data_IF_578900777444
#
_entry.id   IF_578900777444
#
_cell.length_a   1.000
_cell.length_b   1.000
_cell.length_c   1.000
_cell.angle_alpha   90.00
_cell.angle_beta   90.00
_cell.angle_gamma   90.00
#
_symmetry.space_group_name_H-M   'P 1'
#
loop_
_entity.id
_entity.type
_entity.pdbx_description
1 polymer ?
#
# COMPACT_ATOMS: atom_id res chain seq x y z
N UNK A 1 -50.69 32.84 9.45
CA UNK A 1 -51.37 31.13 8.02
C UNK A 1 -50.46 31.14 6.54
N UNK A 2 -49.32 31.62 6.60
CA UNK A 2 -48.78 31.95 5.03
C UNK A 2 -47.67 31.20 5.00
N UNK A 3 -46.53 30.92 6.05
CA UNK A 3 -45.41 30.82 6.29
C UNK A 3 -45.85 29.57 6.49
N UNK A 4 -46.06 28.81 7.27
CA UNK A 4 -46.37 27.43 7.47
C UNK A 4 -46.40 26.67 6.48
N UNK A 5 -47.04 27.10 5.01
CA UNK A 5 -47.80 26.18 4.29
C UNK A 5 -46.36 26.60 2.95
N UNK A 6 -45.50 27.21 3.18
CA UNK A 6 -44.11 27.57 2.34
C UNK A 6 -43.11 26.19 2.76
N UNK A 7 -43.37 25.97 4.12
CA UNK A 7 -42.41 25.16 4.50
C UNK A 7 -42.77 23.86 4.68
N UNK A 8 -43.93 23.46 4.53
CA UNK A 8 -43.91 22.16 4.06
C UNK A 8 -44.26 21.75 2.55
N UNK A 9 -44.44 22.72 1.63
CA UNK A 9 -44.41 22.49 0.24
C UNK A 9 -42.75 22.52 0.03
N UNK A 10 -41.91 23.01 0.81
CA UNK A 10 -40.39 23.09 0.37
C UNK A 10 -40.10 21.40 0.77
N UNK A 11 -40.50 20.36 1.94
CA UNK A 11 -39.92 19.33 2.24
C UNK A 11 -40.69 18.04 1.40
N UNK A 12 -42.00 18.67 1.04
CA UNK A 12 -42.39 17.76 0.28
C UNK A 12 -42.21 17.81 -1.25
N UNK A 13 -41.37 18.27 -1.86
CA UNK A 13 -40.61 18.54 -3.38
C UNK A 13 -39.30 18.04 -2.54
N UNK A 14 -38.53 18.04 -2.14
CA UNK A 14 -37.40 17.69 -1.34
C UNK A 14 -37.70 15.67 -1.27
N UNK A 15 -38.82 15.36 -1.01
CA UNK A 15 -39.19 13.61 -0.40
C UNK A 15 -39.41 13.44 -1.97
N UNK A 16 -40.32 14.14 -2.81
CA UNK A 16 -40.06 13.35 -4.37
C UNK A 16 -39.62 13.29 -5.21
N UNK A 17 -38.72 14.55 -4.95
CA UNK A 17 -37.18 14.59 -5.81
C UNK A 17 -36.32 13.14 -5.20
N UNK A 18 -36.04 13.28 -4.12
CA UNK A 18 -35.23 11.32 -3.40
C UNK A 18 -35.67 10.54 -3.85
N UNK A 19 -37.19 10.04 -3.83
CA UNK A 19 -38.41 9.34 -4.39
C UNK A 19 -38.05 8.77 -5.76
N UNK A 20 -37.59 9.97 -6.60
CA UNK A 20 -37.69 9.86 -8.32
C UNK A 20 -36.02 9.27 -8.64
N UNK A 21 -34.99 10.12 -7.44
CA UNK A 21 -34.21 9.71 -7.59
C UNK A 21 -33.80 8.34 -7.58
N UNK A 22 -34.45 7.56 -6.61
CA UNK A 22 -34.43 6.00 -5.89
C UNK A 22 -35.09 5.40 -7.21
N UNK A 23 -35.74 5.33 -8.29
CA UNK A 23 -36.04 4.45 -9.00
C UNK A 23 -35.56 4.55 -10.53
N UNK A 24 -34.00 5.83 -10.75
CA UNK A 24 -33.48 5.59 -12.06
C UNK A 24 -32.65 4.62 -12.11
N UNK A 25 -32.10 4.55 -13.03
CA UNK A 25 -31.06 3.82 -13.47
C UNK A 25 -29.51 4.45 -13.00
N UNK A 26 -29.07 3.24 -12.23
CA UNK A 26 -27.18 3.88 -12.20
C UNK A 26 -26.79 4.47 -13.55
N UNK A 27 -26.19 5.69 -13.24
CA UNK A 27 -25.12 6.40 -14.74
C UNK A 27 -23.93 5.92 -14.25
N UNK A 28 -23.23 5.13 -13.04
CA UNK A 28 -21.98 5.53 -12.93
C UNK A 28 -21.76 4.66 -11.76
N UNK A 29 -20.71 4.39 -11.62
CA UNK A 29 -19.86 3.00 -10.31
C UNK A 29 -19.86 3.94 -8.88
N UNK A 30 -19.63 5.35 -8.95
CA UNK A 30 -20.04 6.15 -8.27
C UNK A 30 -20.68 6.58 -7.29
N UNK A 31 -21.91 6.84 -8.30
CA UNK A 31 -23.51 7.49 -8.09
C UNK A 31 -24.45 5.93 -7.53
N UNK A 32 -23.57 4.67 -7.83
CA UNK A 32 -23.91 3.15 -7.42
C UNK A 32 -23.31 3.08 -5.76
N UNK A 33 -22.02 3.37 -5.44
CA UNK A 33 -21.48 3.32 -3.86
C UNK A 33 -22.09 4.44 -3.50
N UNK A 34 -22.27 5.56 -3.48
CA UNK A 34 -23.19 6.55 -2.86
C UNK A 34 -24.43 6.26 -2.41
N UNK A 35 -25.30 5.37 -3.23
CA UNK A 35 -26.26 4.96 -2.83
C UNK A 35 -26.46 4.20 -1.67
N UNK A 36 -25.55 2.58 -2.15
CA UNK A 36 -25.01 2.34 -1.63
C UNK A 36 -24.95 2.34 0.00
N UNK A 37 -23.57 2.81 0.21
CA UNK A 37 -23.52 3.81 1.44
C UNK A 37 -24.11 4.22 2.22
N UNK A 38 -24.85 5.00 1.28
CA UNK A 38 -26.55 5.94 2.02
C UNK A 38 -27.40 4.87 2.87
N UNK A 39 -27.66 3.72 2.28
CA UNK A 39 -28.73 2.47 2.96
C UNK A 39 -28.06 1.74 3.36
N UNK A 40 -26.90 1.68 3.76
CA UNK A 40 -25.72 1.01 4.42
C UNK A 40 -25.88 1.26 5.94
N UNK A 41 -26.05 2.70 6.10
CA UNK A 41 -26.16 3.35 7.07
C UNK A 41 -27.34 2.98 8.30
N UNK A 42 -26.76 2.42 9.47
CA UNK A 42 -27.67 1.27 10.40
C UNK A 42 -28.37 0.32 10.03
N UNK A 43 -28.01 -0.05 8.59
CA UNK A 43 -28.93 -1.32 7.98
C UNK A 43 -28.80 -2.61 8.57
N UNK A 44 -27.58 -2.48 9.75
CA UNK A 44 -26.75 -4.19 10.01
C UNK A 44 -27.03 -4.78 8.72
N UNK A 45 -27.04 -4.29 7.46
CA UNK A 45 -26.41 -5.35 6.29
C UNK A 45 -27.43 -6.53 6.35
N UNK A 46 -29.13 -6.14 6.52
CA UNK A 46 -30.13 -6.76 6.57
C UNK A 46 -30.85 -7.32 5.02
N UNK A 47 -31.89 -8.15 4.67
CA UNK A 47 -32.56 -8.33 3.59
C UNK A 47 -33.18 -6.72 3.02
N UNK A 48 -33.60 -6.01 3.79
CA UNK A 48 -34.90 -4.89 3.34
C UNK A 48 -33.47 -3.93 3.00
N UNK A 49 -32.42 -3.88 3.46
CA UNK A 49 -31.08 -3.18 2.64
C UNK A 49 -30.77 -3.93 1.28
N UNK A 50 -30.58 -5.06 1.18
CA UNK A 50 -29.93 -5.59 0.00
C UNK A 50 -31.26 -5.30 -1.40
N UNK A 51 -32.28 -5.37 -0.78
CA UNK A 51 -33.85 -5.85 -1.37
C UNK A 51 -33.13 -3.86 -2.37
N UNK A 52 -33.44 -3.13 -1.37
CA UNK A 52 -33.55 -1.47 -1.57
C UNK A 52 -32.50 -1.61 -2.79
N UNK A 53 -31.23 -1.41 -2.34
CA UNK A 53 -29.92 -1.41 -2.78
C UNK A 53 -29.64 -2.39 -4.37
N UNK A 54 -30.45 -3.66 -4.25
CA UNK A 54 -30.48 -4.66 -5.63
C UNK A 54 -29.72 -3.98 -6.90
N UNK A 55 -31.03 -2.72 -7.32
CA UNK A 55 -30.08 -2.20 -8.96
C UNK A 55 -28.93 -1.83 -8.64
N UNK A 56 -28.21 -0.72 -7.75
CA UNK A 56 -27.34 -0.39 -7.72
C UNK A 56 -25.92 -1.24 -7.70
N UNK A 57 -26.30 -2.07 -7.02
CA UNK A 57 -25.35 -3.44 -6.57
C UNK A 57 -25.31 -4.24 -8.13
N UNK A 58 -26.43 -4.45 -8.22
CA UNK A 58 -26.46 -5.40 -9.44
C UNK A 58 -25.99 -4.88 -10.73
N UNK A 59 -25.88 -3.08 -10.66
CA UNK A 59 -24.88 -2.93 -11.84
C UNK A 59 -23.52 -2.56 -11.56
N UNK A 60 -23.07 -2.52 -10.20
CA UNK A 60 -21.91 -1.95 -9.89
C UNK A 60 -21.39 -3.81 -9.98
N UNK A 61 -21.91 -4.69 -9.54
CA UNK A 61 -21.03 -5.96 -9.41
C UNK A 61 -21.06 -6.63 -11.32
N UNK A 62 -22.08 -6.23 -12.16
CA UNK A 62 -21.73 -6.26 -14.01
C UNK A 62 -20.46 -5.57 -13.90
N UNK A 63 -20.45 -4.47 -13.66
CA UNK A 63 -19.32 -3.73 -14.02
C UNK A 63 -17.66 -4.09 -13.75
N UNK A 64 -17.94 -4.42 -12.67
CA UNK A 64 -16.72 -4.61 -11.92
C UNK A 64 -16.09 -5.96 -11.70
N UNK A 65 -16.94 -6.96 -12.45
CA UNK A 65 -16.92 -8.13 -11.89
C UNK A 65 -17.00 -8.64 -10.75
N UNK A 66 -17.17 -8.21 -9.81
CA UNK A 66 -17.35 -8.36 -8.24
C UNK A 66 -18.58 -9.05 -7.69
N UNK A 67 -18.99 -9.79 -6.67
CA UNK A 67 -19.81 -10.58 -6.26
C UNK A 67 -20.57 -9.18 -5.75
N UNK A 68 -22.19 -9.37 -5.24
CA UNK A 68 -23.14 -8.24 -4.44
C UNK A 68 -22.19 -7.89 -3.08
N UNK A 69 -21.66 -9.00 -2.32
CA UNK A 69 -21.16 -8.66 -0.57
C UNK A 69 -19.93 -7.85 -0.76
N UNK A 70 -19.04 -8.26 -2.14
CA UNK A 70 -17.93 -7.51 -2.59
C UNK A 70 -18.41 -5.74 -2.88
N UNK A 71 -18.69 -5.64 -3.48
CA UNK A 71 -19.81 -4.44 -3.91
C UNK A 71 -19.70 -3.57 -3.12
N UNK A 72 -20.66 -4.03 -1.92
CA UNK A 72 -21.52 -3.47 -0.56
C UNK A 72 -20.26 -3.61 -0.03
N UNK A 73 -19.25 -4.37 -0.12
CA UNK A 73 -17.53 -3.54 1.04
C UNK A 73 -16.79 -2.57 0.57
N UNK A 74 -16.60 -3.07 -0.95
CA UNK A 74 -15.87 -2.01 -1.80
C UNK A 74 -16.59 -0.02 -1.60
N UNK A 75 -17.75 -0.62 -1.90
CA UNK A 75 -18.16 1.02 -1.61
C UNK A 75 -17.83 1.44 -0.34
N UNK A 76 -18.13 0.84 0.97
CA UNK A 76 -17.76 1.49 2.21
C UNK A 76 -16.27 2.17 2.25
N UNK A 77 -15.33 1.26 1.70
CA UNK A 77 -13.83 1.30 1.56
C UNK A 77 -14.14 2.84 1.17
N UNK A 78 -14.61 2.52 -0.37
CA UNK A 78 -14.14 4.31 -1.01
C UNK A 78 -14.74 5.32 -0.36
N UNK A 79 -15.77 5.48 0.26
CA UNK A 79 -16.39 6.34 0.77
C UNK A 79 -15.76 6.64 2.10
N UNK A 80 -14.65 5.52 2.19
CA UNK A 80 -13.62 6.37 3.23
C UNK A 80 -12.39 6.52 2.83
N UNK A 81 -11.67 6.71 1.95
CA UNK A 81 -11.04 6.34 1.03
C UNK A 81 -10.54 8.02 0.74
N UNK A 82 -10.75 8.98 1.80
CA UNK A 82 -9.76 10.18 2.45
C UNK A 82 -8.95 9.37 3.26
N UNK A 83 -9.38 8.32 4.29
CA UNK A 83 -8.30 7.94 5.93
C UNK A 83 -7.98 6.87 4.86
N UNK A 84 -6.21 7.24 5.21
CA UNK A 84 -5.56 6.07 4.61
C UNK A 84 -5.51 4.58 5.44
N UNK A 85 -5.95 4.80 6.80
CA UNK A 85 -6.14 3.90 7.90
C UNK A 85 -7.43 2.88 7.71
N UNK A 86 -8.37 2.38 6.97
CA UNK A 86 -9.92 2.18 7.48
C UNK A 86 -9.90 0.99 8.25
N UNK A 87 -10.52 0.84 9.49
CA UNK A 87 -10.36 -0.12 10.01
C UNK A 87 -11.71 -0.88 10.07
N UNK A 88 -12.10 -2.28 9.70
CA UNK A 88 -13.17 -3.22 10.17
C UNK A 88 -13.98 -2.76 11.16
N UNK A 89 -13.56 -2.11 12.28
CA UNK A 89 -14.64 -1.98 13.04
C UNK A 89 -15.23 -0.06 12.85
N UNK A 90 -14.84 0.53 12.01
CA UNK A 90 -15.17 1.81 11.60
C UNK A 90 -16.50 1.24 10.83
N UNK A 91 -16.00 0.34 9.39
CA UNK A 91 -17.41 -0.31 8.97
C UNK A 91 -18.57 -0.44 9.26
N UNK A 92 -17.98 -1.50 10.76
CA UNK A 92 -18.87 -2.28 11.60
C UNK A 92 -19.67 -1.28 11.97
N UNK A 93 -19.12 -0.02 12.74
CA UNK A 93 -19.87 0.84 13.61
C UNK A 93 -20.87 1.64 12.81
N UNK A 94 -20.52 1.75 11.75
CA UNK A 94 -21.26 2.47 10.25
C UNK A 94 -22.30 1.67 10.10
N UNK A 95 -21.81 0.93 9.81
CA UNK A 95 -23.46 -0.37 9.67
C UNK A 95 -24.46 -0.45 10.64
N UNK A 96 -23.94 -0.25 11.78
CA UNK A 96 -24.42 -0.44 12.78
C UNK A 96 -24.74 -2.05 13.23
N UNK A 97 -23.20 -2.59 13.10
CA UNK A 97 -23.37 -4.08 13.85
C UNK A 97 -22.17 -4.38 14.54
N UNK A 98 -21.97 -5.30 14.92
CA UNK A 98 -20.72 -5.84 15.57
C UNK A 98 -19.53 -6.25 14.81
N UNK A 99 -18.13 -5.57 15.24
CA UNK A 99 -17.35 -5.87 13.99
C UNK A 99 -17.31 -7.60 13.49
N UNK A 100 -17.26 -8.46 14.60
CA UNK A 100 -17.50 -9.83 14.48
C UNK A 100 -18.57 -10.46 13.02
N UNK A 101 -19.31 -9.89 12.82
CA UNK A 101 -20.02 -9.52 11.61
C UNK A 101 -19.51 -9.33 10.43
N UNK A 102 -19.02 -8.15 10.24
CA UNK A 102 -18.13 -7.76 9.16
C UNK A 102 -16.63 -9.05 9.23
N UNK A 103 -16.06 -8.98 10.15
CA UNK A 103 -15.06 -10.17 9.98
C UNK A 103 -15.39 -11.78 9.65
N UNK A 104 -17.03 -12.09 9.71
CA UNK A 104 -17.36 -12.86 8.77
C UNK A 104 -17.37 -12.74 7.20
N UNK A 105 -17.04 -11.66 7.09
CA UNK A 105 -16.77 -11.58 5.36
C UNK A 105 -15.37 -11.42 5.23
N UNK A 106 -14.58 -11.99 5.81
CA UNK A 106 -13.27 -11.91 5.68
C UNK A 106 -12.90 -12.57 4.12
N UNK A 107 -13.48 -14.04 4.26
CA UNK A 107 -13.01 -13.88 2.55
C UNK A 107 -13.16 -13.23 1.26
N UNK A 108 -14.63 -12.41 1.56
CA UNK A 108 -14.87 -11.11 0.24
C UNK A 108 -13.44 -10.07 0.04
N UNK A 109 -13.59 -9.48 1.84
CA UNK A 109 -12.47 -8.79 1.92
C UNK A 109 -11.04 -9.40 1.32
N UNK A 110 -10.27 -10.70 1.39
CA UNK A 110 -9.09 -11.31 0.80
C UNK A 110 -9.29 -11.19 -0.33
N UNK A 111 -10.68 -11.36 -0.80
CA UNK A 111 -10.57 -11.28 -2.66
C UNK A 111 -10.52 -10.01 -3.25
N UNK A 112 -11.18 -8.99 -2.62
CA UNK A 112 -10.69 -7.33 -2.70
C UNK A 112 -9.57 -6.84 -2.82
N UNK A 113 -8.18 -7.40 -1.64
CA UNK A 113 -7.03 -7.34 -1.83
C UNK A 113 -6.45 -7.99 -2.67
N UNK A 114 -6.74 -9.41 -2.89
CA UNK A 114 -5.82 -10.40 -3.98
C UNK A 114 -5.78 -9.77 -5.16
N UNK A 115 -7.49 -8.90 -5.50
CA UNK A 115 -7.53 -8.61 -6.80
C UNK A 115 -6.72 -6.86 -6.64
N UNK A 116 -6.24 -6.39 -5.66
CA UNK A 116 -5.75 -5.48 -5.62
C UNK A 116 -6.60 -3.75 -5.52
N UNK A 117 -7.87 -4.09 -5.33
CA UNK A 117 -9.12 -3.17 -5.09
C UNK A 117 -8.93 -2.68 -3.69
N UNK A 118 -8.55 -3.07 -2.59
CA UNK A 118 -7.74 -3.16 -1.10
C UNK A 118 -6.29 -3.19 -1.20
N UNK A 119 -5.69 -2.44 -0.36
CA UNK A 119 -4.44 -2.83 -0.05
C UNK A 119 -4.71 -2.93 1.89
N UNK A 120 -4.04 -3.94 2.20
CA UNK A 120 -3.68 -4.27 3.45
C UNK A 120 -2.94 -3.92 4.55
N UNK A 121 -2.54 -2.78 5.39
CA UNK A 121 -1.89 -2.72 6.05
C UNK A 121 -1.57 -3.33 7.57
N UNK A 122 -0.99 -4.00 7.58
CA UNK A 122 -0.56 -4.96 9.21
C UNK A 122 0.11 -3.94 9.61
N UNK A 123 -0.22 -4.04 11.29
CA UNK A 123 0.96 -4.08 12.39
C UNK A 123 0.75 -4.89 13.73
N UNK A 124 1.36 -4.64 14.66
CA UNK A 124 1.54 -5.85 15.99
C UNK A 124 0.23 -6.19 16.17
N UNK A 125 -0.85 -4.41 16.33
CA UNK A 125 -1.72 -4.78 17.15
C UNK A 125 -2.73 -4.22 16.44
N UNK A 126 -2.64 -4.32 14.77
CA UNK A 126 -4.00 -3.20 14.24
C UNK A 126 -4.12 -3.92 12.82
N UNK A 127 -5.19 -4.02 12.17
CA UNK A 127 -5.25 -4.16 10.51
C UNK A 127 -6.43 -2.99 9.84
N UNK A 128 -5.41 -2.33 9.09
CA UNK A 128 -6.44 -1.61 8.29
C UNK A 128 -6.48 -1.82 6.98
N UNK A 129 -7.23 -1.34 6.17
CA UNK A 129 -7.47 -1.09 4.66
C UNK A 129 -7.70 0.19 3.94
N UNK A 130 -6.84 0.31 2.84
CA UNK A 130 -6.88 1.54 2.22
C UNK A 130 -7.22 1.40 1.02
N UNK A 131 -8.11 1.81 -0.22
CA UNK A 131 -8.41 1.94 -1.41
C UNK A 131 -7.35 2.31 -2.59
N UNK A 132 -6.11 1.85 -3.07
CA UNK A 132 -5.11 2.63 -3.88
C UNK A 132 -5.78 3.66 -4.75
N UNK A 133 -5.03 4.85 -4.84
CA UNK A 133 -5.88 5.66 -5.80
C UNK A 133 -5.83 5.57 -7.49
N UNK A 134 -5.14 4.58 -8.12
CA UNK A 134 -5.39 4.15 -8.91
C UNK A 134 -6.93 3.72 -9.57
N UNK A 135 -7.24 2.99 -8.10
CA UNK A 135 -8.21 1.69 -8.22
C UNK A 135 -9.61 3.25 -7.69
N UNK A 136 -9.14 4.26 -7.25
CA UNK A 136 -10.34 5.46 -7.70
C UNK A 136 -10.55 5.95 -9.10
N UNK A 137 -9.07 5.77 -8.99
CA UNK A 137 -9.00 6.66 -10.86
C UNK A 137 -9.96 5.81 -11.63
N UNK A 138 -9.98 4.55 -12.42
CA UNK A 138 -10.91 3.40 -12.53
C UNK A 138 -12.04 3.06 -12.37
N UNK A 139 -12.70 3.48 -10.93
CA UNK A 139 -13.95 3.88 -10.17
C UNK A 139 -14.56 5.02 -10.86
N UNK A 140 -13.79 6.35 -11.03
CA UNK A 140 -14.08 7.73 -11.58
C UNK A 140 -14.67 7.21 -12.75
N UNK A 141 -14.10 6.40 -13.86
CA UNK A 141 -14.47 6.41 -15.28
C UNK A 141 -15.73 5.15 -15.30
N UNK A 142 -15.62 4.58 -14.33
CA UNK A 142 -16.64 3.71 -14.10
C UNK A 142 -16.50 2.65 -15.13
N UNK A 143 -15.17 2.35 -15.06
CA UNK A 143 -14.43 1.32 -15.74
C UNK A 143 -13.53 -0.21 -14.23
N UNK A 144 -13.87 -1.41 -14.46
CA UNK A 144 -12.76 -2.35 -13.55
C UNK A 144 -11.40 -2.22 -13.36
N UNK A 145 -10.96 -2.02 -12.22
CA UNK A 145 -9.96 -1.86 -12.34
C UNK A 145 -9.06 -3.35 -12.42
N UNK A 146 -7.99 -3.41 -13.63
CA UNK A 146 -7.81 -5.01 -13.48
C UNK A 146 -5.96 -4.75 -13.35
N UNK A 147 -6.13 -5.45 -11.92
CA UNK A 147 -4.44 -5.99 -11.33
C UNK A 147 -3.28 -6.66 -12.49
N UNK A 148 -3.04 -6.28 -13.61
CA UNK A 148 -1.94 -7.42 -14.26
C UNK A 148 -0.54 -6.87 -13.01
N UNK A 149 -0.34 -8.41 -12.61
CA UNK A 149 0.56 -8.57 -12.30
C UNK A 149 2.03 -9.12 -13.17
N UNK A 150 2.70 -7.81 -13.34
CA UNK A 150 3.93 -8.05 -14.03
C UNK A 150 4.96 -8.30 -13.12
N UNK A 151 5.41 -9.07 -13.48
CA UNK A 151 6.07 -10.06 -13.19
C UNK A 151 8.02 -9.25 -12.92
N UNK A 152 8.22 -9.62 -12.02
CA UNK A 152 9.98 -9.22 -11.83
C UNK A 152 11.13 -10.00 -12.47
N UNK A 153 11.18 -9.95 -13.38
CA UNK A 153 12.37 -10.53 -14.20
C UNK A 153 13.92 -10.77 -13.77
N UNK A 154 14.47 -9.50 -12.95
CA UNK A 154 15.45 -9.60 -12.44
C UNK A 154 15.75 -8.48 -11.37
N UNK A 155 16.86 -8.64 -11.05
CA UNK A 155 17.16 -7.62 -9.59
C UNK A 155 17.08 -6.25 -10.00
N UNK A 156 17.23 -5.35 -11.32
CA UNK A 156 17.26 -4.22 -11.24
C UNK A 156 15.20 -3.87 -11.16
N UNK A 157 14.72 -4.53 -11.75
CA UNK A 157 13.03 -4.00 -11.85
C UNK A 157 12.46 -4.61 -10.50
N UNK A 158 13.00 -5.07 -9.53
CA UNK A 158 13.32 -5.28 -7.89
C UNK A 158 13.03 -4.41 -7.17
N UNK A 159 14.70 -3.72 -7.17
CA UNK A 159 15.28 -2.28 -7.17
C UNK A 159 14.18 -1.06 -7.60
N UNK A 160 13.62 -1.30 -8.55
CA UNK A 160 12.70 -0.31 -9.33
C UNK A 160 11.51 -0.60 -8.73
N UNK A 161 10.87 -1.24 -8.44
CA UNK A 161 9.96 -1.72 -7.44
C UNK A 161 9.51 -1.27 -5.97
N UNK A 162 10.79 -1.90 -5.45
CA UNK A 162 11.59 -1.43 -4.28
C UNK A 162 11.19 0.18 -3.80
N UNK A 163 12.09 0.72 -4.67
CA UNK A 163 11.87 2.25 -4.41
C UNK A 163 10.29 3.16 -4.68
N UNK A 164 9.46 1.99 -5.07
CA UNK A 164 8.11 2.87 -5.16
C UNK A 164 7.30 2.09 -3.68
N UNK A 165 7.54 1.28 -3.08
CA UNK A 165 7.22 0.59 -1.95
C UNK A 165 7.51 1.89 -0.60
N UNK A 166 8.86 2.09 -1.48
CA UNK A 166 9.56 3.45 -0.54
C UNK A 166 9.11 4.53 0.19
N UNK A 167 8.22 5.13 -1.43
CA UNK A 167 7.70 6.29 -1.86
C UNK A 167 5.77 6.08 -0.99
N UNK A 168 5.48 4.56 -1.18
CA UNK A 168 4.52 4.29 0.06
C UNK A 168 4.40 5.13 1.04
N UNK A 169 5.45 3.93 1.71
CA UNK A 169 6.25 4.46 2.81
C UNK A 169 6.07 5.77 3.85
N UNK A 170 7.23 6.32 2.95
CA UNK A 170 7.29 7.89 2.88
C UNK A 170 6.06 8.77 3.02
N UNK A 171 5.19 8.05 2.54
CA UNK A 171 2.98 9.00 2.24
C UNK A 171 2.58 8.39 3.02
N UNK A 172 2.88 7.35 4.44
CA UNK A 172 2.48 7.15 5.23
C UNK A 172 1.26 5.71 4.63
N UNK A 173 1.40 5.36 3.59
CA UNK A 173 0.66 4.40 3.09
C UNK A 173 0.44 3.08 3.50
N UNK A 174 1.99 2.91 3.91
CA UNK A 174 2.61 1.28 4.48
C UNK A 174 3.21 1.36 5.49
N UNK A 175 3.05 0.05 5.97
CA UNK A 175 3.66 0.45 7.55
C UNK A 175 4.82 -0.43 7.10
N UNK A 176 6.12 -0.74 7.91
CA UNK A 176 6.93 -1.40 8.70
C UNK A 176 6.43 -2.94 7.89
N UNK A 177 5.83 -4.09 8.82
CA UNK A 177 5.51 -4.58 9.11
C UNK A 177 4.50 -4.77 7.17
N UNK A 178 4.17 -4.58 6.41
CA UNK A 178 3.43 -4.84 4.69
C UNK A 178 4.31 -4.23 4.03
N UNK A 179 5.25 -3.60 4.33
CA UNK A 179 6.44 -3.49 3.38
C UNK A 179 7.52 -4.29 3.32
N UNK A 180 7.92 -5.21 5.01
CA UNK A 180 8.63 -6.33 4.82
C UNK A 180 8.05 -7.26 4.17
N UNK A 181 6.76 -7.76 4.21
CA UNK A 181 5.86 -8.87 3.31
C UNK A 181 5.99 -8.77 2.20
N UNK A 182 5.95 -7.78 1.72
CA UNK A 182 5.74 -7.33 0.17
C UNK A 182 7.08 -7.58 -0.58
N UNK A 183 8.12 -7.05 0.25
CA UNK A 183 9.71 -7.18 -0.07
C UNK A 183 9.94 -8.60 0.04
N UNK A 184 9.52 -9.69 0.61
CA UNK A 184 10.06 -10.90 0.62
C UNK A 184 9.26 -11.59 -0.35
N UNK A 185 7.72 -11.35 -0.52
CA UNK A 185 6.73 -11.70 -1.75
C UNK A 185 7.82 -11.29 -2.86
N UNK A 186 8.09 -10.21 -3.57
CA UNK A 186 8.85 -10.08 -4.46
C UNK A 186 10.54 -10.37 -4.45
N UNK A 187 10.93 -10.70 -3.17
CA UNK A 187 12.10 -11.49 -3.50
C UNK A 187 12.15 -13.11 -4.09
N UNK A 188 10.78 -13.22 -3.51
CA UNK A 188 10.58 -15.12 -4.00
C UNK A 188 10.59 -14.77 -5.30
N UNK A 189 9.92 -13.91 -6.04
CA UNK A 189 9.81 -13.73 -7.58
C UNK A 189 11.09 -13.73 -8.56
N UNK A 190 12.31 -13.05 -7.45
CA UNK A 190 13.61 -13.33 -8.10
C UNK A 190 14.15 -14.16 -7.79
N UNK A 191 13.95 -15.23 -7.16
CA UNK A 191 14.62 -16.49 -6.47
C UNK A 191 15.60 -17.59 -7.46
N UNK A 192 15.78 -16.98 -8.53
CA UNK A 192 16.93 -17.36 -9.47
C UNK A 192 18.10 -16.50 -9.92
N UNK A 193 17.48 -15.11 -9.44
CA UNK A 193 18.56 -13.77 -9.44
C UNK A 193 20.26 -14.43 -8.58
N UNK A 194 21.28 -13.55 -9.11
CA UNK A 194 22.60 -13.78 -7.52
C UNK A 194 22.19 -12.80 -7.19
N UNK A 195 21.85 -11.53 -6.99
CA UNK A 195 21.29 -11.28 -5.49
C UNK A 195 20.26 -11.97 -4.90
N UNK A 196 18.98 -12.71 -5.08
CA UNK A 196 18.12 -12.94 -3.99
C UNK A 196 19.17 -14.90 -3.67
N UNK A 197 19.69 -15.05 -4.46
CA UNK A 197 20.43 -16.43 -4.08
C UNK A 197 21.32 -15.89 -2.90
N UNK A 198 21.96 -15.01 -3.31
CA UNK A 198 23.64 -14.63 -2.09
C UNK A 198 23.12 -14.29 -0.60
N UNK A 199 22.12 -13.25 -1.18
CA UNK A 199 20.64 -12.49 0.14
C UNK A 199 20.73 -13.75 0.78
N UNK A 200 19.86 -14.96 0.72
CA UNK A 200 19.47 -15.94 1.11
C UNK A 200 20.20 -17.34 1.70
N UNK A 201 21.85 -17.36 1.03
CA UNK A 201 22.89 -17.47 1.06
C UNK A 201 23.51 -17.07 2.96
N UNK A 202 23.21 -15.64 3.10
CA UNK A 202 23.30 -15.19 4.18
C UNK A 202 22.37 -15.67 5.37
N UNK A 203 21.39 -16.13 5.54
CA UNK A 203 20.67 -16.58 6.13
C UNK A 203 20.12 -15.85 7.59
N UNK A 204 19.39 -14.45 6.74
CA UNK A 204 19.01 -13.42 7.70
C UNK A 204 17.72 -13.78 8.46
N UNK A 205 16.70 -13.25 8.96
CA UNK A 205 15.71 -13.16 9.10
C UNK A 205 15.23 -12.14 8.34
N UNK A 206 13.78 -12.15 8.48
CA UNK A 206 12.80 -11.28 7.48
C UNK A 206 13.24 -9.57 7.85
N UNK A 207 13.22 -9.16 9.20
CA UNK A 207 13.89 -8.12 9.44
C UNK A 207 15.18 -7.45 8.91
N UNK A 208 16.25 -8.74 8.93
CA UNK A 208 17.61 -7.87 8.67
C UNK A 208 17.89 -8.20 7.00
N UNK A 209 17.06 -9.10 6.44
CA UNK A 209 17.08 -9.10 4.85
C UNK A 209 16.12 -7.77 4.37
N UNK A 210 15.21 -7.58 4.80
CA UNK A 210 14.91 -5.74 4.34
C UNK A 210 15.62 -5.17 4.65
N UNK A 211 16.09 -5.06 5.78
CA UNK A 211 17.01 -3.95 6.20
C UNK A 211 18.23 -3.37 5.49
N UNK A 212 18.80 -4.61 5.23
CA UNK A 212 19.94 -4.78 4.13
C UNK A 212 19.54 -4.52 3.04
N UNK A 213 18.09 -5.08 1.80
CA UNK A 213 17.92 -4.91 0.85
C UNK A 213 17.67 -2.98 0.84
N UNK A 214 16.80 -2.61 2.06
CA UNK A 214 17.31 -0.91 1.71
C UNK A 214 18.17 -0.26 1.97
N UNK A 215 19.52 -0.90 2.73
CA UNK A 215 20.91 -0.01 2.34
C UNK A 215 21.15 -0.33 1.16
N UNK A 216 20.85 -1.47 0.88
CA UNK A 216 21.75 -1.52 -1.01
C UNK A 216 20.58 -1.18 -1.62
N UNK A 217 19.19 -1.02 -1.80
CA UNK A 217 18.52 -0.10 -2.16
C UNK A 217 19.03 1.65 -2.46
N UNK A 218 19.40 2.24 -1.25
CA UNK A 218 20.13 3.45 -1.22
C UNK A 218 21.11 3.64 -1.87
N UNK A 219 22.26 2.55 -1.82
CA UNK A 219 23.51 2.21 -2.91
C UNK A 219 23.32 2.69 -4.15
N UNK A 220 21.87 1.44 -4.40
CA UNK A 220 22.02 1.67 -5.90
C UNK A 220 21.13 2.90 -6.90
N UNK A 221 20.85 3.17 -6.08
CA UNK A 221 19.58 4.60 -6.30
C UNK A 221 20.34 5.75 -6.12
N UNK A 222 20.79 6.32 -5.36
CA UNK A 222 21.29 7.27 -4.76
C UNK A 222 23.04 7.19 -4.83
N UNK A 223 23.88 5.79 -5.37
CA UNK A 223 24.90 5.70 -4.70
C UNK A 223 25.82 6.56 -3.41
N UNK A 224 24.67 5.88 -2.37
CA UNK A 224 25.36 6.60 -1.46
C UNK A 224 26.29 5.25 -0.56
N UNK A 225 27.38 6.04 -0.28
CA UNK A 225 27.82 5.22 0.27
C UNK A 225 28.35 6.10 2.10
N UNK A 226 27.60 6.82 2.43
CA UNK A 226 27.44 7.55 3.86
C UNK A 226 25.92 7.11 4.66
N UNK A 227 25.63 6.04 4.68
CA UNK A 227 24.17 5.49 5.11
C UNK A 227 24.19 5.75 6.52
N UNK A 228 23.50 7.04 7.02
CA UNK A 228 23.23 6.66 8.55
C UNK A 228 22.54 6.34 9.48
N UNK A 229 21.96 6.64 10.75
CA UNK A 229 20.58 6.31 11.37
C UNK A 229 19.53 7.26 10.74
N UNK A 230 19.98 8.28 10.12
CA UNK A 230 18.93 8.67 10.16
C UNK A 230 17.70 8.39 8.80
N UNK A 231 18.51 7.65 7.89
CA UNK A 231 18.58 7.19 6.62
C UNK A 231 17.72 6.02 6.36
N UNK A 232 17.93 5.23 7.86
CA UNK A 232 17.40 3.82 8.03
C UNK A 232 16.31 4.32 9.28
N UNK A 233 16.05 5.66 9.63
CA UNK A 233 14.95 5.71 10.26
C UNK A 233 13.64 5.76 9.46
N UNK A 234 13.93 5.75 8.12
CA UNK A 234 12.73 6.19 6.93
C UNK A 234 12.14 4.41 6.34
N UNK A 235 12.70 3.42 7.22
CA UNK A 235 12.50 2.30 7.13
C UNK A 235 11.31 1.34 7.88
N UNK A 236 11.31 2.70 9.58
CA UNK A 236 10.77 2.09 10.31
C UNK A 236 9.40 3.47 10.12
N UNK A 237 7.83 2.42 10.84
CA UNK A 237 7.18 3.24 11.28
C UNK A 237 7.13 4.64 12.57
N UNK A 238 6.78 6.15 12.27
CA UNK A 238 6.92 7.03 12.90
C UNK A 238 8.12 7.31 13.00
N UNK A 239 9.32 7.11 12.22
CA UNK A 239 10.55 7.14 11.77
C UNK A 239 11.56 6.76 13.14
N UNK A 240 11.35 5.98 13.51
CA UNK A 240 11.60 5.53 14.62
C UNK A 240 12.29 3.82 14.89
N UNK A 241 13.70 4.07 14.76
CA UNK A 241 14.76 2.58 14.93
C UNK A 241 14.65 2.00 15.85
N UNK A 242 14.21 0.76 15.94
CA UNK A 242 14.68 -0.30 16.89
C UNK A 242 15.42 0.59 17.69
N UNK A 243 15.41 0.17 19.56
CA UNK A 243 17.12 0.43 20.13
C UNK A 243 18.19 -0.51 19.89
N UNK A 244 17.42 -1.55 19.51
CA UNK A 244 18.27 -2.97 19.20
C UNK A 244 19.62 -2.94 17.83
N UNK A 245 18.75 -1.91 17.21
CA UNK A 245 19.62 -1.67 16.00
C UNK A 245 20.70 -0.93 15.97
N UNK A 246 19.99 0.09 16.30
CA UNK A 246 21.47 1.37 17.08
C UNK A 246 22.76 0.76 17.93
N UNK A 247 22.28 0.03 18.64
CA UNK A 247 23.25 -0.15 19.71
C UNK A 247 24.26 -1.38 19.30
N UNK A 248 23.54 -2.86 18.36
CA UNK A 248 24.05 -3.91 17.37
C UNK A 248 24.74 -2.85 16.43
N UNK A 249 24.50 -2.00 16.01
CA UNK A 249 25.05 -1.38 14.76
C UNK A 249 26.46 -0.41 14.99
N UNK A 250 26.33 -0.31 16.27
CA UNK A 250 27.56 0.88 16.93
C UNK A 250 28.55 -0.52 17.53
N UNK A 251 27.89 -1.05 18.09
CA UNK A 251 28.75 -2.32 18.87
C UNK A 251 29.52 -3.31 17.38
N UNK A 252 28.67 -3.22 16.19
CA UNK A 252 29.95 -3.85 14.86
C UNK A 252 29.04 -5.12 15.29
N UNK A 253 28.13 -5.61 15.86
CA UNK A 253 27.87 -7.08 16.64
C UNK A 253 26.49 -7.24 15.65
N UNK A 254 25.90 -6.46 14.46
CA UNK A 254 24.94 -6.93 13.52
C UNK A 254 25.50 -7.81 12.96
N UNK A 255 24.95 -9.16 12.45
CA UNK A 255 25.22 -10.45 11.02
C UNK A 255 26.23 -9.31 9.94
N UNK A 256 25.77 -8.52 9.71
CA UNK A 256 26.06 -7.68 8.34
C UNK A 256 27.39 -7.25 8.93
N UNK A 257 28.21 -7.11 10.19
CA UNK A 257 29.34 -6.99 9.79
C UNK A 257 30.34 -8.36 10.05
N UNK A 258 29.59 -9.22 10.69
CA UNK A 258 30.02 -10.42 10.93
C UNK A 258 30.43 -11.03 9.39
N UNK A 259 29.37 -11.20 8.29
CA UNK A 259 29.54 -11.45 7.43
C UNK A 259 30.43 -10.44 6.52
N UNK A 260 31.04 -9.31 7.20
CA UNK A 260 31.68 -8.41 5.76
C UNK A 260 30.69 -7.54 4.57
N UNK A 261 29.20 -7.24 4.99
CA UNK A 261 28.72 -6.68 3.89
C UNK A 261 28.52 -5.76 3.91
N UNK A 262 28.66 -4.69 5.42
CA UNK A 262 29.04 -3.13 5.35
C UNK A 262 30.20 -3.03 6.44
N UNK A 263 30.50 -1.69 5.94
CA UNK A 263 31.39 -1.45 7.18
C UNK A 263 31.31 0.03 7.55
N UNK A 264 31.62 0.33 8.53
CA UNK A 264 31.82 1.56 9.08
C UNK A 264 32.33 3.00 8.17
N UNK A 265 32.06 4.08 7.70
CA UNK A 265 32.65 4.87 6.68
C UNK A 265 33.51 5.58 7.42
N UNK A 266 34.74 5.69 7.06
CA UNK A 266 36.36 6.19 7.37
C UNK A 266 36.41 7.49 6.97
N UNK A 267 36.38 8.17 7.29
CA UNK A 267 37.05 9.92 7.23
C UNK A 267 38.22 10.15 7.68
N UNK A 268 39.10 10.58 7.09
CA UNK A 268 40.19 11.33 7.83
C UNK A 268 40.87 9.92 8.69
N UNK A 269 40.73 8.92 8.38
CA UNK A 269 41.07 7.68 9.46
C UNK A 269 41.25 7.77 10.74
N UNK A 270 39.41 8.13 10.89
CA UNK A 270 38.39 8.33 11.92
C UNK A 270 37.05 7.02 11.50
N UNK A 271 36.94 5.95 11.48
CA UNK A 271 35.66 5.21 11.60
C UNK A 271 34.76 5.97 12.69
N UNK A 272 33.47 6.44 11.94
CA UNK A 272 32.04 7.00 12.25
C UNK A 272 31.41 5.62 12.82
N UNK A 273 30.80 5.54 14.32
CA UNK A 273 30.25 4.88 14.61
C UNK A 273 28.64 5.20 14.28
N UNK A 274 28.12 5.77 13.47
CA UNK A 274 26.91 6.06 12.93
C UNK A 274 26.77 6.50 11.16
N UNK A 275 27.64 5.89 10.61
CA UNK A 275 27.61 6.24 9.05
C UNK A 275 27.87 4.64 8.42
N UNK A 276 27.85 3.74 7.65
CA UNK A 276 27.80 2.90 7.20
C UNK A 276 27.61 3.09 5.46
N UNK A 277 28.33 1.99 5.23
CA UNK A 277 28.73 1.80 3.99
C UNK A 277 28.48 0.49 3.31
N UNK A 278 28.13 -0.23 2.42
CA UNK A 278 28.39 -1.32 1.47
C UNK A 278 29.51 -1.68 1.81
N UNK A 279 30.60 -2.32 2.10
CA UNK A 279 31.69 -3.26 1.31
C UNK A 279 31.72 -3.62 -0.16
N UNK A 280 32.75 -3.75 -0.63
CA UNK A 280 33.15 -4.26 -2.36
C UNK A 280 32.86 -5.54 -2.14
N UNK A 281 33.26 -6.04 -1.32
CA UNK A 281 32.31 -7.41 -1.45
C UNK A 281 30.87 -7.74 -1.61
N UNK A 282 30.58 -6.62 -0.73
CA UNK A 282 29.12 -7.00 -0.89
C UNK A 282 28.26 -6.65 -2.14
N UNK A 283 29.06 -5.68 -2.45
CA UNK A 283 28.92 -4.82 -4.42
C UNK A 283 29.06 -6.19 -5.15
N UNK A 284 30.05 -5.95 -4.95
CA UNK A 284 30.55 -7.36 -6.28
C UNK A 284 29.88 -9.22 -5.77
N UNK A 285 29.82 -9.27 -4.88
CA UNK A 285 28.62 -11.03 -4.51
C UNK A 285 27.01 -10.66 -4.71
N UNK A 286 26.36 -9.47 -4.36
CA UNK A 286 25.23 -9.52 -4.29
C UNK A 286 24.88 -8.07 -5.43
N UNK A 287 24.90 -7.18 -6.19
CA UNK A 287 24.74 -6.12 -6.83
C UNK A 287 25.35 -6.27 -8.70
N UNK A 288 26.14 -7.84 -8.20
CA UNK A 288 27.10 -7.67 -9.60
C UNK A 288 26.28 -7.79 -10.82
N UNK A 289 24.63 -7.75 -11.07
CA UNK A 289 24.22 -7.92 -11.68
C UNK A 289 23.43 -6.69 -12.57
N UNK A 290 23.70 -6.09 -11.61
CA UNK A 290 22.96 -4.31 -11.59
C UNK A 290 23.89 -3.79 -12.34
N UNK A 291 23.95 -2.73 -13.83
CA UNK A 291 25.05 -1.74 -14.27
C UNK A 291 25.19 -0.91 -13.75
N UNK A 292 26.30 -0.63 -12.65
CA UNK A 292 26.07 0.21 -11.77
C UNK A 292 26.81 1.69 -12.52
N UNK A 293 27.64 1.22 -12.98
CA UNK A 293 28.72 1.43 -13.80
C UNK A 293 27.95 2.60 -15.01
N UNK A 294 26.88 1.97 -15.44
CA UNK A 294 26.16 3.25 -16.91
C UNK A 294 25.85 4.16 -16.57
N UNK A 295 24.85 4.80 -15.47
CA UNK A 295 24.30 5.31 -15.05
C UNK A 295 24.47 6.66 -14.26
N UNK A 296 25.26 7.86 -14.86
CA UNK A 296 25.52 8.96 -14.37
C UNK A 296 24.47 9.70 -13.59
N UNK A 297 24.78 10.36 -12.22
CA UNK A 297 23.19 11.22 -11.92
C UNK A 297 22.70 12.51 -13.15
N UNK A 298 23.65 12.76 -13.86
CA UNK A 298 22.87 13.57 -15.11
C UNK A 298 21.85 12.49 -15.90
N UNK A 299 22.49 11.21 -16.67
CA UNK A 299 21.33 10.79 -17.48
C UNK A 299 20.16 10.40 -16.42
N UNK A 300 19.84 9.94 -15.82
CA UNK A 300 18.51 9.58 -14.50
C UNK A 300 18.03 10.37 -14.69
N UNK A 301 18.20 11.99 -14.24
CA UNK A 301 17.27 12.83 -14.44
C UNK A 301 16.89 13.77 -15.63
N UNK A 302 17.81 13.27 -16.92
CA UNK A 302 17.13 13.67 -18.21
C UNK A 302 16.02 12.29 -18.67
N UNK A 303 16.41 11.43 -17.96
CA UNK A 303 14.93 10.20 -18.82
C UNK A 303 13.81 10.61 -17.61
N UNK A 304 14.06 11.15 -16.15
CA UNK A 304 12.94 11.38 -15.86
C UNK A 304 11.90 12.50 -16.21
N UNK A 305 13.08 13.23 -16.72
CA UNK A 305 11.86 14.53 -17.22
C UNK A 305 11.87 14.56 -18.88
N UNK A 306 12.32 13.60 -19.18
CA UNK A 306 11.38 13.18 -20.73
C UNK A 306 10.23 12.46 -20.73
N UNK A 307 10.37 11.36 -19.83
CA UNK A 307 9.16 10.89 -18.80
C UNK A 307 7.83 11.91 -18.65
N UNK A 308 8.62 12.60 -18.32
CA UNK A 308 7.48 13.58 -17.54
C UNK A 308 6.50 14.87 -18.50
N UNK A 309 7.61 14.92 -19.59
CA UNK A 309 7.42 15.76 -20.87
C UNK A 309 6.77 15.26 -22.11
N UNK A 310 6.08 13.96 -21.86
CA UNK A 310 5.33 13.08 -23.39
C UNK A 310 4.30 12.41 -22.45
#
# INVERSE_FOLDING_TARGET
MRELDLHKAKTVDKSKQKDDAKNAKPKSILESFEYIVELAEDSNLDNDFFEKATKHIKYASRKLKLTPMQVVLLAMFVDRSEDNRIMISEIAKYVGCRTTKILRLSDDIDVLESQRYLRASRSRNSLSYRVPGVVLKSLRKSQPYIYEEVPIPDTQIFFDRFDRLMNEKGDDELTHESLMEQTMEMLDEIKGTIFATELRRCGFGDEDTLLFIFMAHLFVENNDDNIGFHDIDDLFDNDEIPSWVKREFRARESEFFEKELIENVNEDGMARSDAFKLTEKAKEQLLCELNLNKIGRSDRNLIKAEILAS
#
